data_IF_375527156880
#
_entry.id   IF_375527156880
#
_cell.length_a   1.000
_cell.length_b   1.000
_cell.length_c   1.000
_cell.angle_alpha   90.00
_cell.angle_beta   90.00
_cell.angle_gamma   90.00
#
_symmetry.space_group_name_H-M   'P 1'
#
loop_
_entity.id
_entity.type
_entity.pdbx_description
1 polymer ?
#
# COMPACT_ATOMS: atom_id res chain seq x y z
N UNK A 1 -3.28 -7.00 10.30
CA UNK A 1 -3.47 -5.34 10.23
C UNK A 1 -4.58 -5.09 10.29
N UNK A 2 -5.05 -4.16 10.99
CA UNK A 2 -6.89 -3.53 10.93
C UNK A 2 -6.91 -1.95 9.84
N UNK A 3 -6.54 -2.03 8.71
CA UNK A 3 -6.44 -0.95 7.90
C UNK A 3 -7.12 -2.04 6.99
N UNK A 4 -8.25 -1.27 6.26
CA UNK A 4 -8.79 -1.76 5.23
C UNK A 4 -8.27 -2.11 4.14
N UNK A 5 -6.96 -1.70 3.56
CA UNK A 5 -6.31 -1.81 1.91
C UNK A 5 -5.20 -2.72 2.53
N UNK A 6 -5.13 -3.35 3.89
CA UNK A 6 -4.39 -4.13 4.17
C UNK A 6 -4.57 -5.67 5.02
N UNK A 7 -6.03 -5.77 4.67
CA UNK A 7 -6.89 -7.51 5.17
C UNK A 7 -7.73 -7.90 4.16
N UNK A 8 -6.63 -8.28 3.37
CA UNK A 8 -7.64 -8.93 2.40
C UNK A 8 -8.03 -10.26 2.97
N UNK A 9 -9.64 -10.83 2.33
CA UNK A 9 -10.27 -12.30 2.19
C UNK A 9 -11.19 -11.95 4.56
N UNK A 10 -11.26 -10.62 4.65
CA UNK A 10 -11.43 -10.90 5.98
C UNK A 10 -13.22 -10.27 5.57
N UNK A 11 -14.36 -10.96 5.93
CA UNK A 11 -15.81 -10.37 5.62
C UNK A 11 -15.94 -9.90 7.43
N UNK A 12 -14.74 -9.57 8.00
CA UNK A 12 -15.04 -8.44 9.40
C UNK A 12 -14.84 -7.35 9.24
N UNK A 13 -15.73 -6.06 9.69
CA UNK A 13 -15.24 -4.97 9.26
C UNK A 13 -14.00 -4.32 9.91
N UNK A 14 -13.04 -3.62 9.81
CA UNK A 14 -11.81 -2.75 10.40
C UNK A 14 -12.23 -2.44 11.27
N UNK A 15 -11.60 -2.10 12.74
CA UNK A 15 -12.20 -1.52 13.85
C UNK A 15 -11.36 -0.04 13.95
N UNK A 16 -10.58 0.24 12.76
CA UNK A 16 -10.06 1.54 12.37
C UNK A 16 -9.17 1.61 13.99
N UNK A 17 -8.41 0.84 14.05
CA UNK A 17 -7.90 0.84 15.64
C UNK A 17 -6.65 1.82 15.35
N UNK A 18 -5.96 1.92 14.09
CA UNK A 18 -4.86 3.12 13.23
C UNK A 18 -5.30 4.07 13.57
N UNK A 19 -6.48 4.71 13.28
CA UNK A 19 -6.82 5.80 13.11
C UNK A 19 -6.90 6.81 14.40
N UNK A 20 -7.61 5.50 15.59
CA UNK A 20 -7.33 5.86 17.19
C UNK A 20 -6.45 5.77 17.85
N UNK A 21 -5.44 5.08 17.08
CA UNK A 21 -3.56 5.05 17.95
C UNK A 21 -3.71 6.27 17.82
N UNK A 22 -3.55 6.95 16.41
CA UNK A 22 -2.58 7.77 15.65
C UNK A 22 -3.75 9.22 16.29
N UNK A 23 -4.61 9.12 16.01
CA UNK A 23 -5.90 10.10 16.98
C UNK A 23 -4.74 10.37 18.41
N UNK A 24 -4.50 9.55 18.90
CA UNK A 24 -4.39 9.53 20.45
C UNK A 24 -2.66 10.44 20.86
N UNK A 25 -1.83 9.74 19.68
CA UNK A 25 -1.07 9.98 19.42
C UNK A 25 -0.42 11.98 19.42
N UNK A 26 -1.34 12.08 17.98
CA UNK A 26 -1.53 13.46 17.78
C UNK A 26 -1.50 14.48 19.02
N UNK A 27 -2.64 13.68 20.42
CA UNK A 27 -3.00 14.48 21.73
C UNK A 27 -1.68 14.59 22.50
N UNK A 28 -0.56 13.98 22.45
CA UNK A 28 0.51 13.44 23.41
C UNK A 28 1.15 14.84 23.17
N UNK A 29 2.33 15.53 24.24
CA UNK A 29 2.99 16.14 23.69
C UNK A 29 4.29 16.23 23.23
N UNK A 30 4.59 14.83 22.66
CA UNK A 30 5.50 13.91 21.93
C UNK A 30 4.65 13.96 20.27
N UNK A 31 3.19 13.89 19.86
CA UNK A 31 2.50 14.28 19.04
C UNK A 31 3.00 12.97 17.80
N UNK A 32 2.70 13.12 16.36
CA UNK A 32 3.10 12.13 15.65
C UNK A 32 4.82 11.73 15.58
N UNK A 33 4.66 10.81 15.71
CA UNK A 33 5.66 10.19 15.13
C UNK A 33 6.31 9.68 13.88
N UNK A 34 7.08 10.16 13.10
CA UNK A 34 7.38 9.34 11.43
C UNK A 34 8.36 7.98 11.49
N UNK A 35 8.61 7.44 10.63
CA UNK A 35 9.26 6.39 10.45
C UNK A 35 8.79 4.92 9.90
N UNK A 36 8.99 4.13 10.05
CA UNK A 36 8.29 2.48 9.60
C UNK A 36 7.57 2.20 11.11
N UNK A 37 6.29 1.83 11.03
CA UNK A 37 5.65 1.16 12.05
C UNK A 37 6.33 -0.15 12.61
N UNK A 38 6.43 -0.88 13.45
CA UNK A 38 7.86 -2.21 14.12
C UNK A 38 6.74 -3.04 13.62
N UNK A 39 5.26 -2.75 13.82
CA UNK A 39 4.34 -4.71 13.71
C UNK A 39 3.75 -4.47 12.26
N UNK A 40 3.75 -3.85 11.10
CA UNK A 40 3.22 -3.37 10.33
C UNK A 40 4.28 -3.32 9.11
N UNK A 41 5.23 -2.73 9.26
CA UNK A 41 6.02 -2.46 8.11
C UNK A 41 6.24 -1.22 7.44
N UNK A 42 4.94 -0.44 7.85
CA UNK A 42 4.01 0.60 6.92
C UNK A 42 4.72 1.95 7.64
N UNK A 43 5.24 2.71 6.36
CA UNK A 43 5.32 4.57 7.20
C UNK A 43 4.26 5.06 7.94
N UNK A 44 4.18 5.22 9.02
CA UNK A 44 3.06 5.81 10.20
C UNK A 44 2.96 6.58 9.50
N UNK A 45 3.34 7.28 8.07
CA UNK A 45 2.50 8.65 7.38
C UNK A 45 1.74 8.28 6.22
N UNK A 46 1.97 7.29 5.90
CA UNK A 46 1.47 6.12 4.94
C UNK A 46 0.00 5.64 6.05
N UNK A 47 0.02 5.15 7.52
CA UNK A 47 -0.43 4.79 8.14
C UNK A 47 -1.73 5.80 8.20
N UNK A 48 -1.17 6.69 8.83
CA UNK A 48 -2.27 8.12 9.09
C UNK A 48 -3.26 8.35 8.15
N UNK A 49 -3.05 8.41 6.54
CA UNK A 49 -3.96 8.58 5.55
C UNK A 49 -4.50 7.30 5.13
N UNK A 50 -4.09 6.11 5.89
CA UNK A 50 -5.23 4.99 5.25
C UNK A 50 -5.99 4.63 6.52
N UNK A 51 -5.80 5.17 7.29
CA UNK A 51 -6.63 5.35 8.83
C UNK A 51 -7.85 6.14 8.70
N UNK A 52 -7.93 6.99 7.31
CA UNK A 52 -8.38 7.61 7.04
C UNK A 52 -9.04 7.71 5.78
N UNK A 53 -9.18 6.35 5.29
CA UNK A 53 -10.10 6.07 4.02
C UNK A 53 -10.93 6.86 3.99
N UNK A 54 -12.07 6.54 4.53
CA UNK A 54 -13.68 7.39 4.64
C UNK A 54 -13.74 8.77 4.52
N UNK A 55 -12.82 9.41 4.59
CA UNK A 55 -12.72 10.94 4.77
C UNK A 55 -12.43 11.14 3.17
N UNK A 56 -13.34 12.54 2.35
CA UNK A 56 -12.47 12.53 1.61
C UNK A 56 -11.23 13.79 1.19
N UNK A 57 -11.44 13.92 2.38
CA UNK A 57 -9.36 14.63 2.25
C UNK A 57 -8.47 13.39 2.30
N UNK A 58 -8.81 12.10 2.29
CA UNK A 58 -7.58 10.95 2.64
C UNK A 58 -7.05 10.88 1.08
N UNK A 59 -8.15 11.04 0.14
CA UNK A 59 -7.34 10.84 -1.40
C UNK A 59 -6.44 11.96 -1.94
N UNK A 60 -6.59 13.41 -1.21
CA UNK A 60 -6.37 14.46 -1.63
C UNK A 60 -4.52 14.34 -0.74
N UNK A 61 -4.52 14.01 1.08
CA UNK A 61 -3.51 13.20 1.39
C UNK A 61 -2.89 12.37 0.89
N UNK A 62 -3.61 11.40 0.52
CA UNK A 62 -2.70 10.21 -0.16
C UNK A 62 -1.95 10.66 -1.60
N UNK A 63 -2.44 11.60 -2.63
CA UNK A 63 -1.94 11.93 -3.64
C UNK A 63 -0.95 13.14 -3.37
N UNK A 64 -0.71 13.87 -2.10
CA UNK A 64 0.34 14.95 -1.57
C UNK A 64 1.43 14.36 -1.30
N UNK A 65 0.97 12.84 -0.65
CA UNK A 65 2.16 11.99 -0.06
C UNK A 65 3.75 11.93 -0.43
N UNK A 66 4.73 12.16 0.44
CA UNK A 66 6.27 12.06 -0.40
C UNK A 66 6.50 11.34 -0.18
N UNK A 67 6.26 9.90 -0.03
CA UNK A 67 6.42 8.45 -0.05
C UNK A 67 7.57 8.60 1.35
N UNK A 68 7.85 7.34 1.57
CA UNK A 68 9.29 6.77 2.47
C UNK A 68 9.69 5.51 2.06
N UNK A 69 11.15 5.45 2.40
CA UNK A 69 12.10 4.64 1.80
C UNK A 69 11.92 3.19 2.69
N UNK A 70 11.71 2.50 2.05
CA UNK A 70 11.14 0.60 2.11
C UNK A 70 9.21 0.63 1.56
N UNK A 71 9.04 1.53 0.75
CA UNK A 71 7.58 1.32 0.29
C UNK A 71 7.26 0.50 -0.18
N UNK A 72 8.24 -0.77 -0.80
CA UNK A 72 7.90 -1.72 -1.54
C UNK A 72 7.15 -2.55 -1.37
N UNK A 73 6.64 -2.77 -0.05
CA UNK A 73 5.93 -3.74 0.57
C UNK A 73 4.74 -2.92 0.75
N UNK A 74 4.99 -1.95 1.02
CA UNK A 74 3.10 -1.07 1.13
C UNK A 74 2.78 -1.10 0.03
N UNK A 75 3.57 -0.75 -0.83
CA UNK A 75 3.00 -0.91 -2.60
C UNK A 75 2.56 -1.80 -2.81
N UNK A 76 3.07 -3.08 -3.03
CA UNK A 76 2.89 -4.46 -3.60
C UNK A 76 1.39 -4.33 -2.94
N UNK A 77 1.45 -4.83 -1.48
CA UNK A 77 -0.05 -4.89 -0.54
C UNK A 77 -1.05 -4.07 -1.21
N UNK A 78 -1.00 -2.25 -1.14
CA UNK A 78 -1.95 -1.70 -2.08
C UNK A 78 -2.66 -1.86 -3.02
N UNK A 79 -1.32 -2.17 -4.29
CA UNK A 79 -1.91 -2.55 -5.45
C UNK A 79 -2.71 -3.73 -5.81
N UNK A 80 -2.66 -5.00 -4.95
CA UNK A 80 -3.45 -5.65 -4.74
C UNK A 80 -4.81 -5.84 -4.58
N UNK A 81 -4.81 -4.30 -3.77
CA UNK A 81 -6.62 -3.89 -3.56
C UNK A 81 -6.96 -3.40 -4.90
N UNK A 82 -7.16 -4.87 -5.66
CA UNK A 82 -7.95 -4.14 -7.38
C UNK A 82 -9.49 -3.68 -7.35
N UNK A 83 -10.32 -4.31 -6.40
CA UNK A 83 -11.59 -4.18 -6.22
C UNK A 83 -11.89 -2.55 -6.26
N UNK A 84 -11.14 -2.36 -5.25
CA UNK A 84 -10.49 -1.01 -4.63
C UNK A 84 -10.25 0.14 -5.98
N UNK A 85 -9.04 -0.52 -6.49
CA UNK A 85 -8.40 0.33 -7.48
C UNK A 85 -9.40 0.43 -8.56
N UNK A 86 -9.80 -0.27 -8.90
CA UNK A 86 -10.81 -0.02 -10.24
C UNK A 86 -11.80 1.13 -10.22
N UNK A 87 -12.53 1.15 -8.89
CA UNK A 87 -13.30 2.45 -8.92
C UNK A 87 -12.21 3.66 -8.63
N UNK A 88 -11.13 3.58 -8.88
CA UNK A 88 -10.52 4.81 -8.39
C UNK A 88 -9.00 4.97 -8.91
N UNK A 89 -9.32 5.29 -10.03
CA UNK A 89 -8.13 5.26 -11.43
C UNK A 89 -6.92 6.44 -10.50
N UNK A 90 -7.01 7.67 -9.82
CA UNK A 90 -6.59 8.95 -8.92
C UNK A 90 -5.97 7.56 -8.26
N UNK A 91 -5.76 6.94 -7.45
CA UNK A 91 -4.93 5.95 -6.40
C UNK A 91 -4.23 5.22 -6.92
N UNK A 92 -4.63 4.66 -8.44
CA UNK A 92 -2.97 3.92 -8.92
C UNK A 92 -1.95 4.57 -9.49
N UNK A 93 -3.01 5.91 -10.06
CA UNK A 93 -1.69 7.22 -10.55
C UNK A 93 -0.94 7.67 -9.40
N UNK A 94 -1.31 7.57 -7.78
CA UNK A 94 -0.42 8.30 -7.00
C UNK A 94 0.28 6.63 -6.26
N UNK A 95 0.02 6.08 -6.56
CA UNK A 95 0.66 4.88 -6.27
C UNK A 95 2.01 4.06 -7.13
N UNK A 96 1.85 4.45 -8.48
CA UNK A 96 2.81 4.36 -9.30
C UNK A 96 3.81 5.33 -9.48
N UNK A 97 3.46 6.63 -8.66
CA UNK A 97 4.50 7.98 -8.60
C UNK A 97 5.02 7.60 -7.42
N UNK A 98 4.51 6.76 -6.64
CA UNK A 98 5.30 6.29 -5.07
C UNK A 98 6.11 5.27 -5.49
N UNK A 99 5.49 3.90 -6.33
CA UNK A 99 6.77 3.18 -6.57
C UNK A 99 7.92 3.51 -7.27
N UNK A 100 7.73 4.68 -8.10
CA UNK A 100 9.16 5.24 -8.96
C UNK A 100 9.88 5.54 -8.05
N UNK A 101 9.33 7.01 -6.72
CA UNK A 101 10.21 7.19 -6.07
C UNK A 101 11.33 6.23 -4.88
N UNK A 102 11.44 4.58 -5.20
CA UNK A 102 11.53 3.67 -4.49
C UNK A 102 13.26 3.45 -5.31
N UNK A 103 14.27 4.01 -4.83
CA UNK A 103 15.16 3.74 -5.92
C UNK A 103 16.15 2.30 -5.73
N UNK A 104 15.43 1.88 -4.84
CA UNK A 104 16.16 0.04 -4.60
C UNK A 104 14.98 -0.98 -5.44
N UNK A 105 13.84 -0.07 -5.69
CA UNK A 105 13.51 -1.31 -6.44
C UNK A 105 13.21 -0.85 -8.01
N UNK A 106 13.46 1.06 -8.26
CA UNK A 106 13.52 1.29 -9.25
C UNK A 106 14.52 0.69 -10.67
N UNK A 107 14.25 0.40 -11.74
CA UNK A 107 15.03 -0.17 -13.11
C UNK A 107 15.18 -1.63 -12.84
N UNK A 108 14.69 -2.53 -11.43
CA UNK A 108 15.32 -4.00 -11.36
C UNK A 108 14.31 -4.95 -11.79
N UNK A 109 14.21 -5.94 -12.71
CA UNK A 109 14.09 -6.75 -13.71
C UNK A 109 13.10 -7.01 -12.55
N UNK A 110 13.22 -7.58 -11.33
CA UNK A 110 11.85 -8.36 -10.87
C UNK A 110 10.64 -6.61 -10.22
N UNK A 111 11.08 -5.65 -10.36
CA UNK A 111 10.70 -4.49 -10.44
C UNK A 111 9.44 -4.52 -11.27
N UNK A 112 10.03 -4.22 -12.72
CA UNK A 112 9.36 -4.36 -13.82
C UNK A 112 8.70 -5.82 -14.13
N UNK A 113 8.53 -7.03 -13.37
CA UNK A 113 7.70 -8.28 -13.62
C UNK A 113 6.74 -7.89 -12.33
N UNK A 114 6.84 -7.20 -11.24
CA UNK A 114 5.96 -6.95 -10.40
C UNK A 114 4.97 -6.06 -10.68
N UNK A 115 5.67 -5.06 -11.34
CA UNK A 115 4.75 -4.08 -11.97
C UNK A 115 3.46 -5.21 -13.38
N UNK A 116 4.26 -5.58 -14.09
CA UNK A 116 3.33 -6.26 -14.91
C UNK A 116 2.61 -7.10 -14.36
N UNK A 117 2.74 -8.05 -13.48
CA UNK A 117 1.89 -8.61 -12.71
C UNK A 117 0.48 -8.13 -12.19
N UNK A 118 0.97 -6.95 -11.35
CA UNK A 118 -0.08 -5.80 -10.74
C UNK A 118 -1.12 -5.11 -12.13
N UNK A 119 0.00 -4.50 -12.88
CA UNK A 119 -0.77 -4.22 -13.74
C UNK A 119 -2.07 -5.09 -14.58
N UNK A 120 -1.85 -6.20 -14.78
CA UNK A 120 -2.61 -7.61 -14.86
C UNK A 120 -3.78 -7.79 -14.47
N UNK A 121 -3.17 -7.79 -13.28
CA UNK A 121 -4.67 -8.51 -11.62
C UNK A 121 -5.52 -7.11 -11.75
N UNK A 122 -4.97 -5.60 -11.88
CA UNK A 122 -6.32 -4.69 -12.06
C UNK A 122 -6.71 -4.37 -13.55
N UNK A 123 -6.14 -4.97 -14.52
CA UNK A 123 -6.94 -5.01 -15.80
C UNK A 123 -7.99 -5.71 -15.76
N UNK A 124 -7.75 -7.35 -15.19
CA UNK A 124 -8.83 -8.50 -14.75
C UNK A 124 -9.50 -8.37 -13.72
N UNK A 125 -9.13 -7.75 -13.23
CA UNK A 125 -10.22 -7.11 -11.67
C UNK A 125 -9.99 -8.28 -10.82
N UNK A 126 -8.55 -9.20 -10.97
CA UNK A 126 -8.50 -10.42 -10.27
C UNK A 126 -7.57 -10.14 -8.26
N UNK A 127 -8.29 -10.06 -7.43
CA UNK A 127 -8.17 -9.69 -6.16
C UNK A 127 -7.62 -10.73 -5.57
N UNK A 128 -7.57 -11.79 -6.09
CA UNK A 128 -6.78 -13.80 -5.57
C UNK A 128 -5.78 -13.80 -5.88
N UNK A 129 -4.52 -12.99 -6.91
CA UNK A 129 -3.63 -13.05 -7.52
C UNK A 129 -2.47 -13.58 -6.88
N UNK A 130 -1.75 -14.47 -7.00
CA UNK A 130 -0.54 -15.50 -6.45
C UNK A 130 1.08 -14.98 -7.28
N UNK A 131 1.60 -14.04 -6.82
CA UNK A 131 2.51 -13.04 -7.08
C UNK A 131 3.85 -14.00 -7.17
N UNK A 132 3.97 -14.94 -6.55
CA UNK A 132 5.14 -16.16 -6.18
C UNK A 132 4.83 -17.21 -7.45
N UNK A 133 3.72 -17.55 -7.87
CA UNK A 133 3.08 -18.31 -8.89
C UNK A 133 3.53 -17.71 -10.29
N UNK A 134 2.98 -15.98 -10.56
CA UNK A 134 3.09 -15.33 -11.32
C UNK A 134 4.91 -15.10 -11.89
N UNK A 135 5.31 -14.68 -10.72
CA UNK A 135 6.72 -14.62 -10.95
C UNK A 135 7.49 -15.84 -11.29
N UNK A 136 7.38 -17.01 -10.65
CA UNK A 136 7.80 -18.27 -11.32
C UNK A 136 7.62 -18.90 -12.78
N UNK A 137 6.46 -18.24 -13.38
CA UNK A 137 5.97 -18.24 -14.77
C UNK A 137 7.02 -17.90 -15.04
N UNK A 138 7.40 -16.18 -15.03
CA UNK A 138 8.46 -15.67 -15.82
C UNK A 138 9.67 -15.57 -15.56
N UNK A 139 9.99 -16.74 -14.94
CA UNK A 139 12.23 -16.84 -14.39
C UNK A 139 12.23 -16.23 -13.15
N UNK A 140 11.57 -15.30 -12.56
CA UNK A 140 11.80 -14.56 -11.50
C UNK A 140 11.06 -14.84 -10.55
N UNK A 141 11.97 -15.15 -9.00
CA UNK A 141 11.53 -14.76 -7.63
C UNK A 141 11.61 -13.66 -7.38
N UNK A 142 9.87 -13.46 -6.43
CA UNK A 142 9.94 -11.94 -6.37
C UNK A 142 10.14 -12.22 -4.24
N UNK A 143 11.03 -11.67 -3.99
CA UNK A 143 11.31 -11.91 -2.68
C UNK A 143 10.83 -10.51 -1.96
N UNK A 144 9.83 -10.54 -1.44
CA UNK A 144 8.77 -9.23 -1.14
C UNK A 144 8.98 -9.79 0.91
N UNK A 145 10.12 -9.98 1.05
CA UNK A 145 10.66 -10.14 2.54
C UNK A 145 11.76 -10.53 2.35
#
# INVERSE_FOLDING_TARGET
>A
MDIQTFVRGRDTPTLGIWGYLRSAQASTSTGLVDGVESVSGLPRSLIDIFARLGDASAEDAFAGWPGYEGILYPYTAARLEVSILQDKPSWVEALRKYGHLCDAYRETPNALVLEEILDNALQIGDNDIDLDKEAQQRGVELSLF
#
